data_IF_052707062378
#
_entry.id   IF_052707062378
#
_cell.length_a   1.000
_cell.length_b   1.000
_cell.length_c   1.000
_cell.angle_alpha   90.00
_cell.angle_beta   90.00
_cell.angle_gamma   90.00
#
_symmetry.space_group_name_H-M   'P 1'
#
loop_
_entity.id
_entity.type
_entity.pdbx_description
1 polymer ?
#
# COMPACT_ATOMS: atom_id res chain seq x y z
N UNK A 1 -32.90 16.79 1.14
CA UNK A 1 -32.46 16.34 0.72
C UNK A 1 -32.00 16.34 0.31
N UNK A 2 -32.27 16.03 0.58
CA UNK A 2 -31.82 15.75 0.38
C UNK A 2 -31.09 15.52 0.27
N UNK A 3 -31.00 15.55 -0.07
CA UNK A 3 -30.81 15.54 0.18
C UNK A 3 -29.93 15.58 0.65
N UNK A 4 -30.09 15.71 1.06
CA UNK A 4 -29.77 15.52 0.92
C UNK A 4 -29.68 15.02 1.38
N UNK A 5 -29.09 15.03 1.67
CA UNK A 5 -29.15 14.95 1.60
C UNK A 5 -28.61 14.64 2.15
N UNK A 6 -28.69 14.23 2.13
CA UNK A 6 -28.19 14.63 2.22
C UNK A 6 -27.22 14.71 3.22
N UNK A 7 -27.70 14.81 3.15
CA UNK A 7 -26.94 15.06 2.94
C UNK A 7 -25.75 14.74 3.24
N UNK A 8 -26.07 14.61 4.05
CA UNK A 8 -25.25 15.17 3.31
C UNK A 8 -24.50 14.54 3.35
N UNK A 9 -24.55 14.26 3.12
CA UNK A 9 -24.28 13.88 2.94
C UNK A 9 -23.59 13.20 2.60
N UNK A 10 -24.02 13.47 2.42
CA UNK A 10 -23.68 13.29 2.10
C UNK A 10 -22.84 12.68 1.66
N UNK A 11 -22.97 13.07 1.58
CA UNK A 11 -22.49 12.98 0.83
C UNK A 11 -21.59 13.05 0.59
N UNK A 12 -21.69 13.17 0.00
CA UNK A 12 -20.21 13.71 0.49
C UNK A 12 -19.32 12.80 0.96
N UNK A 13 -19.82 11.42 1.33
CA UNK A 13 -18.86 10.68 2.08
C UNK A 13 -17.54 9.96 0.83
N UNK A 14 -17.90 10.13 -0.36
CA UNK A 14 -17.28 9.59 -1.08
C UNK A 14 -15.68 10.57 -1.30
N UNK A 15 -16.33 11.77 -0.89
CA UNK A 15 -15.41 13.51 -1.12
C UNK A 15 -14.26 13.09 -0.13
N UNK A 16 -15.38 12.54 1.25
CA UNK A 16 -14.23 12.20 2.13
C UNK A 16 -13.40 10.87 2.05
N UNK A 17 -13.45 9.96 1.31
CA UNK A 17 -12.71 9.22 0.59
C UNK A 17 -11.17 9.16 0.85
N UNK A 18 -10.52 8.89 1.47
CA UNK A 18 -8.71 8.53 1.66
C UNK A 18 -8.70 7.98 0.63
N UNK A 19 -7.40 8.26 -0.01
CA UNK A 19 -7.24 7.51 -1.40
C UNK A 19 -5.86 7.03 -0.88
N UNK A 20 -4.86 5.77 -1.35
CA UNK A 20 -3.67 5.32 -1.10
C UNK A 20 -3.24 5.01 -2.51
N UNK A 21 -2.05 4.80 -2.68
CA UNK A 21 -1.36 4.52 -3.52
C UNK A 21 -0.33 2.84 -3.64
N UNK A 22 -1.25 2.08 -3.28
CA UNK A 22 -0.89 0.47 -3.35
C UNK A 22 0.06 0.14 -4.13
N UNK A 23 1.32 -0.09 -3.64
CA UNK A 23 2.83 -1.27 -4.31
C UNK A 23 2.11 -2.46 -4.61
N UNK A 24 2.31 -2.92 -6.36
CA UNK A 24 1.71 -4.22 -6.81
C UNK A 24 2.97 -4.43 -7.45
N UNK A 25 3.14 -6.03 -6.79
CA UNK A 25 4.77 -6.46 -7.07
C UNK A 25 3.97 -7.97 -7.45
N UNK A 26 2.62 -8.33 -8.10
CA UNK A 26 2.61 -9.36 -8.44
C UNK A 26 1.85 -10.66 -8.00
N UNK A 27 2.51 -10.10 -6.42
CA UNK A 27 1.91 -11.60 -4.98
C UNK A 27 0.66 -11.73 -4.96
N UNK A 28 0.21 -12.33 -4.55
CA UNK A 28 -1.03 -12.80 -3.76
C UNK A 28 -0.91 -11.91 -2.83
N UNK A 29 -0.10 -11.70 -1.84
CA UNK A 29 -0.19 -11.32 -0.60
C UNK A 29 -0.35 -9.24 -0.57
N UNK A 30 0.38 -9.00 -2.17
CA UNK A 30 -0.18 -7.52 -2.55
C UNK A 30 -1.74 -7.38 -2.87
N UNK A 31 -2.12 -8.46 -3.80
CA UNK A 31 -3.64 -8.53 -4.38
C UNK A 31 -4.19 -8.55 -3.13
N UNK A 32 -4.50 -9.30 -2.15
CA UNK A 32 -4.94 -9.41 -0.42
C UNK A 32 -5.15 -7.71 -0.09
N UNK A 33 -3.83 -7.55 0.16
CA UNK A 33 -3.29 -6.37 1.10
C UNK A 33 -4.34 -4.94 0.24
N UNK A 34 -4.53 -5.08 -1.32
CA UNK A 34 -5.12 -3.99 -1.51
C UNK A 34 -6.66 -4.39 -1.42
N UNK A 35 -7.58 -5.20 -1.57
CA UNK A 35 -8.39 -6.16 -1.07
C UNK A 35 -8.89 -5.14 0.64
N UNK A 36 -8.06 -5.65 1.13
CA UNK A 36 -8.48 -5.37 2.55
C UNK A 36 -8.73 -3.68 2.59
N UNK A 37 -7.59 -2.58 1.99
CA UNK A 37 -7.75 -1.54 1.85
C UNK A 37 -9.36 -1.25 1.25
N UNK A 38 -9.14 -1.25 0.26
CA UNK A 38 -11.02 -1.02 -0.28
C UNK A 38 -12.24 -1.94 1.04
N UNK A 39 -11.70 -2.51 1.19
CA UNK A 39 -12.85 -3.23 2.16
C UNK A 39 -12.76 -2.12 3.59
N UNK A 40 -11.55 -1.57 3.90
CA UNK A 40 -11.45 -0.12 4.92
C UNK A 40 -12.08 0.90 4.19
N UNK A 41 -12.28 1.26 3.13
CA UNK A 41 -13.38 2.67 2.55
C UNK A 41 -12.04 3.36 2.26
N UNK A 42 -10.82 2.97 1.70
CA UNK A 42 -10.02 3.75 0.87
C UNK A 42 -10.39 3.66 -0.51
N UNK A 43 -9.63 4.49 -1.35
CA UNK A 43 -9.54 4.55 -3.25
C UNK A 43 -8.65 3.52 -3.14
N UNK A 44 -8.54 2.63 -3.91
CA UNK A 44 -6.97 2.18 -3.97
C UNK A 44 -6.85 2.17 -5.48
N UNK A 45 -5.68 2.90 -5.62
CA UNK A 45 -4.87 2.65 -7.11
C UNK A 45 -3.28 2.22 -6.74
N UNK A 46 -3.51 0.82 -7.67
CA UNK A 46 -2.11 0.00 -7.87
C UNK A 46 -0.97 0.68 -8.44
N UNK A 47 0.54 0.81 -7.91
CA UNK A 47 1.51 1.02 -8.47
C UNK A 47 2.29 0.37 -8.72
N UNK A 48 3.36 -0.57 -10.17
CA UNK A 48 4.49 -0.96 -9.64
C UNK A 48 5.55 -0.71 -10.16
N UNK A 49 6.46 -0.92 -8.98
CA UNK A 49 7.84 -0.27 -8.61
C UNK A 49 8.67 -0.91 -9.48
N UNK A 50 8.88 -0.36 -11.04
CA UNK A 50 9.59 -1.45 -11.43
C UNK A 50 11.62 -0.86 -10.69
N UNK A 51 12.18 -1.46 -10.18
CA UNK A 51 13.87 -1.37 -10.06
C UNK A 51 14.43 -1.72 -10.84
N UNK A 52 14.38 -2.97 -12.31
CA UNK A 52 14.89 -3.29 -12.95
C UNK A 52 14.51 -4.38 -14.06
N UNK A 53 14.92 -4.25 -15.04
CA UNK A 53 14.07 -5.04 -16.36
C UNK A 53 13.30 -5.79 -16.05
N UNK A 54 14.33 -6.82 -15.33
CA UNK A 54 13.82 -8.41 -15.18
C UNK A 54 12.38 -7.89 -14.50
N UNK A 55 12.03 -7.57 -13.91
CA UNK A 55 10.68 -7.19 -13.36
C UNK A 55 9.73 -6.73 -14.19
N UNK A 56 9.83 -6.99 -15.50
CA UNK A 56 8.36 -7.01 -16.40
C UNK A 56 7.34 -7.98 -16.41
N UNK A 57 7.76 -8.86 -16.06
CA UNK A 57 6.73 -10.01 -15.96
C UNK A 57 5.90 -10.42 -14.39
N UNK A 58 6.82 -9.89 -13.36
CA UNK A 58 5.77 -9.49 -12.04
C UNK A 58 5.24 -7.67 -12.13
N UNK A 59 5.66 -7.13 -12.91
CA UNK A 59 4.63 -5.90 -13.62
C UNK A 59 3.33 -6.30 -14.32
N UNK A 60 3.47 -7.32 -15.01
CA UNK A 60 2.53 -8.46 -15.89
C UNK A 60 1.44 -8.74 -14.49
N UNK A 61 1.98 -9.40 -14.12
CA UNK A 61 1.14 -9.93 -13.31
C UNK A 61 0.56 -8.95 -11.85
N UNK A 62 0.96 -8.28 -11.68
CA UNK A 62 0.62 -7.06 -11.09
C UNK A 62 -0.49 -6.31 -11.26
N UNK A 63 -0.97 -6.37 -12.81
CA UNK A 63 -1.49 -5.38 -13.40
C UNK A 63 -2.59 -6.23 -13.57
N UNK A 64 -2.67 -7.44 -13.94
CA UNK A 64 -4.23 -8.48 -14.00
C UNK A 64 -4.28 -9.06 -12.33
N UNK A 65 -4.05 -8.80 -11.97
CA UNK A 65 -4.77 -8.46 -10.22
C UNK A 65 -5.12 -7.25 -9.73
N UNK A 66 -4.58 -6.77 -10.47
CA UNK A 66 -5.96 -4.86 -10.10
C UNK A 66 -6.43 -4.87 -11.06
N UNK A 67 -7.07 -5.28 -12.07
CA UNK A 67 -7.32 -5.56 -13.34
C UNK A 67 -8.82 -6.15 -12.35
N UNK A 68 -8.16 -7.65 -11.79
CA UNK A 68 -9.51 -7.99 -10.78
C UNK A 68 -10.12 -7.99 -9.79
N UNK A 69 -9.28 -6.56 -8.78
CA UNK A 69 -9.85 -5.59 -7.92
C UNK A 69 -10.72 -4.84 -8.70
N UNK A 70 -10.45 -4.48 -9.70
CA UNK A 70 -11.63 -3.39 -10.40
C UNK A 70 -10.31 -1.79 -9.84
N UNK A 71 -8.91 -1.99 -9.51
CA UNK A 71 -8.44 -0.54 -9.30
C UNK A 71 -7.70 -0.53 -10.62
N UNK A 72 -7.62 0.67 -11.31
CA UNK A 72 -6.14 1.20 -11.90
C UNK A 72 -4.74 1.07 -11.29
N UNK A 73 -3.63 0.36 -12.13
CA UNK A 73 -2.72 0.11 -12.16
C UNK A 73 -1.67 1.04 -12.62
N UNK A 74 -0.91 1.53 -12.29
CA UNK A 74 0.24 2.44 -13.04
C UNK A 74 1.90 2.06 -12.87
N UNK A 75 2.54 2.11 -13.35
CA UNK A 75 3.97 1.50 -14.20
C UNK A 75 4.57 2.50 -13.20
N UNK A 76 5.51 2.80 -12.32
CA UNK A 76 6.56 3.53 -11.63
C UNK A 76 8.25 2.89 -12.68
N UNK A 77 8.62 4.01 -13.38
CA UNK A 77 10.33 3.26 -13.79
C UNK A 77 11.01 3.55 -12.56
N UNK A 78 11.37 3.00 -11.81
CA UNK A 78 12.61 3.94 -11.16
C UNK A 78 13.97 3.27 -10.73
N UNK A 79 14.13 2.59 -11.72
CA UNK A 79 15.58 2.21 -11.98
C UNK A 79 16.64 3.14 -11.51
N UNK A 80 16.49 4.11 -12.23
CA UNK A 80 17.35 5.37 -11.53
C UNK A 80 17.54 5.54 -10.03
N UNK A 81 16.86 4.97 -9.23
CA UNK A 81 16.69 5.37 -8.04
C UNK A 81 17.47 4.09 -7.66
N UNK A 82 17.50 2.82 -8.11
CA UNK A 82 17.93 1.68 -7.23
C UNK A 82 19.03 1.29 -7.59
N UNK A 83 19.76 2.63 -8.73
CA UNK A 83 21.62 3.00 -8.46
C UNK A 83 21.49 3.43 -7.39
N UNK A 84 21.22 4.54 -7.14
CA UNK A 84 21.67 5.71 -6.46
C UNK A 84 20.51 5.42 -4.58
N UNK A 85 21.26 4.05 -3.99
CA UNK A 85 20.41 3.87 -2.94
C UNK A 85 20.47 4.60 -2.28
N UNK A 86 21.11 5.86 -1.69
CA UNK A 86 21.54 6.90 -0.98
C UNK A 86 20.87 7.85 -0.97
N UNK A 87 20.43 7.97 -1.84
CA UNK A 87 19.41 9.47 -2.71
C UNK A 87 18.18 8.83 -2.21
N UNK A 88 18.02 8.02 -2.17
CA UNK A 88 16.60 7.36 -2.13
C UNK A 88 16.52 6.46 -0.67
N UNK A 89 17.51 6.55 -0.22
CA UNK A 89 17.36 5.97 1.43
C UNK A 89 17.05 4.73 1.60
N UNK A 90 16.86 3.69 2.43
CA UNK A 90 16.62 2.75 2.36
C UNK A 90 15.79 1.88 1.70
N UNK A 91 14.96 2.30 1.09
CA UNK A 91 13.85 1.83 0.57
C UNK A 91 13.17 2.84 -0.75
N UNK A 92 14.25 2.40 -1.95
CA UNK A 92 14.12 2.57 -3.56
C UNK A 92 12.19 3.11 -3.80
N UNK A 93 11.70 1.68 -3.53
CA UNK A 93 10.17 1.62 -4.21
C UNK A 93 9.70 2.54 -3.07
N UNK A 94 9.60 2.95 -1.72
CA UNK A 94 8.56 3.86 -0.83
C UNK A 94 9.33 5.49 -1.60
N UNK A 95 10.64 5.40 -1.60
CA UNK A 95 10.55 7.02 -2.79
C UNK A 95 10.14 6.94 -3.52
N UNK A 96 10.00 6.13 -4.41
CA UNK A 96 9.03 6.26 -5.99
C UNK A 96 7.57 6.62 -5.84
N UNK A 97 7.23 5.75 -4.83
CA UNK A 97 6.08 5.46 -3.95
C UNK A 97 5.41 7.07 -4.01
N UNK A 98 5.95 7.34 -3.13
CA UNK A 98 5.55 9.05 -2.60
C UNK A 98 5.75 10.24 -3.60
N UNK A 99 6.69 10.36 -4.35
CA UNK A 99 6.52 11.02 -5.38
C UNK A 99 5.34 10.72 -6.68
N UNK A 100 5.16 9.87 -6.50
CA UNK A 100 4.16 9.44 -7.85
C UNK A 100 2.48 9.73 -6.76
N UNK A 101 2.69 9.31 -6.02
CA UNK A 101 1.16 9.90 -4.53
C UNK A 101 1.27 11.59 -4.79
N UNK A 102 2.42 12.48 -4.59
CA UNK A 102 2.53 13.90 -4.40
C UNK A 102 1.70 14.25 -5.52
N UNK A 103 2.06 13.90 -6.68
CA UNK A 103 1.64 14.77 -8.29
C UNK A 103 0.69 13.91 -8.39
N UNK A 104 0.11 13.00 -7.92
CA UNK A 104 -1.41 12.63 -8.26
C UNK A 104 -2.57 13.05 -6.87
N UNK A 105 -1.81 13.71 -5.97
CA UNK A 105 -2.47 14.21 -4.91
C UNK A 105 -3.37 13.05 -4.02
N UNK A 106 -2.42 11.91 -3.71
CA UNK A 106 -2.65 10.52 -2.81
C UNK A 106 -1.86 11.21 -1.78
N UNK A 107 -2.66 10.69 0.00
CA UNK A 107 -1.99 11.18 0.57
C UNK A 107 -1.66 9.94 1.42
N UNK A 108 -1.76 8.62 1.03
CA UNK A 108 -1.51 7.74 1.85
C UNK A 108 -0.39 6.74 0.44
N UNK A 109 0.28 5.61 1.10
CA UNK A 109 0.99 4.43 0.25
C UNK A 109 0.64 3.40 1.01
N UNK A 110 0.68 2.33 0.07
CA UNK A 110 0.05 1.09 0.88
C UNK A 110 1.55 -0.22 0.62
N UNK A 111 1.80 -0.93 1.51
CA UNK A 111 2.28 -1.89 0.92
C UNK A 111 2.01 -3.11 1.82
N UNK A 112 2.75 -4.65 1.00
CA UNK A 112 2.06 -5.56 1.99
C UNK A 112 3.41 -6.04 2.68
N UNK A 113 3.99 -5.21 3.84
CA UNK A 113 5.23 -5.77 4.45
C UNK A 113 4.43 -5.85 5.51
N UNK A 114 4.81 -6.79 5.98
CA UNK A 114 4.50 -7.77 7.28
C UNK A 114 5.10 -6.69 8.90
N UNK A 115 4.37 -5.73 8.95
CA UNK A 115 4.41 -5.08 10.10
C UNK A 115 3.46 -4.47 10.69
N UNK A 116 3.54 -3.93 12.00
CA UNK A 116 2.17 -2.63 12.27
C UNK A 116 2.53 -1.56 12.46
N UNK A 117 2.24 -0.59 12.49
CA UNK A 117 2.58 0.53 13.20
C UNK A 117 1.98 1.60 14.19
N UNK A 118 2.38 1.92 15.08
CA UNK A 118 1.66 2.49 16.26
C UNK A 118 1.96 3.95 16.20
N UNK A 119 1.40 4.76 16.34
CA UNK A 119 0.94 5.97 16.87
C UNK A 119 0.97 6.74 18.25
N UNK A 120 2.35 7.24 19.09
CA UNK A 120 1.84 7.57 20.61
C UNK A 120 1.09 8.72 20.56
N UNK A 121 1.46 9.38 21.69
CA UNK A 121 0.38 10.73 21.90
C UNK A 121 1.44 11.57 21.49
N UNK A 122 2.19 11.55 21.34
CA UNK A 122 3.37 12.48 21.27
C UNK A 122 3.70 12.71 20.00
N UNK A 123 2.86 11.93 18.80
CA UNK A 123 2.53 12.18 17.24
C UNK A 123 3.61 10.84 16.58
N UNK A 124 4.70 10.12 17.61
CA UNK A 124 5.64 9.61 17.31
C UNK A 124 5.41 8.24 16.39
N UNK A 125 5.42 8.21 15.31
CA UNK A 125 5.08 6.79 14.44
C UNK A 125 6.04 5.38 15.02
N UNK A 126 6.03 4.55 15.57
CA UNK A 126 6.71 3.21 16.02
C UNK A 126 6.06 1.97 14.93
N UNK A 127 7.42 1.35 14.97
CA UNK A 127 7.00 0.12 13.89
C UNK A 127 7.03 -1.08 14.44
N UNK A 128 6.02 -1.66 14.43
CA UNK A 128 5.76 -3.07 15.67
C UNK A 128 6.08 -4.17 14.80
N UNK A 129 6.69 -5.42 15.42
CA UNK A 129 6.35 -7.08 14.88
C UNK A 129 5.16 -6.95 14.38
N UNK A 130 4.89 -7.83 13.36
CA UNK A 130 3.87 -8.61 12.70
C UNK A 130 2.61 -9.05 14.00
N UNK A 131 1.90 -9.49 13.51
CA UNK A 131 1.13 -11.22 14.40
C UNK A 131 1.94 -12.02 14.27
N UNK A 132 2.31 -12.36 12.60
CA UNK A 132 2.27 -13.42 12.30
C UNK A 132 4.06 -13.40 12.29
N UNK A 133 4.74 -13.58 13.67
CA UNK A 133 6.23 -13.29 13.48
C UNK A 133 6.79 -14.65 12.57
N UNK A 134 6.21 -15.61 12.15
CA UNK A 134 7.30 -16.35 10.77
C UNK A 134 7.51 -15.56 9.36
N UNK A 135 6.85 -14.47 9.35
CA UNK A 135 7.41 -13.31 8.64
C UNK A 135 7.54 -12.21 9.14
N UNK A 136 8.41 -11.19 9.39
CA UNK A 136 8.61 -10.23 10.08
C UNK A 136 9.71 -8.96 9.70
N UNK A 137 9.01 -7.95 8.72
CA UNK A 137 9.25 -6.95 7.78
C UNK A 137 9.96 -5.72 9.05
N UNK A 138 9.58 -5.68 10.04
CA UNK A 138 9.74 -4.57 10.83
C UNK A 138 11.26 -3.87 10.74
N UNK A 139 12.07 -5.05 11.58
CA UNK A 139 13.18 -3.96 11.93
C UNK A 139 13.67 -3.81 10.06
N UNK A 140 13.78 -3.83 9.27
CA UNK A 140 13.86 -2.60 7.65
C UNK A 140 13.13 -1.65 7.74
N UNK A 141 11.39 -1.39 8.46
CA UNK A 141 10.67 -0.69 7.87
C UNK A 141 10.90 0.21 9.16
N UNK A 142 11.40 0.08 10.26
CA UNK A 142 11.96 0.91 11.31
C UNK A 142 12.90 1.54 10.89
N UNK A 143 13.78 1.91 10.12
CA UNK A 143 14.87 2.50 9.15
C UNK A 143 13.95 4.01 8.78
N UNK A 144 12.53 3.76 8.34
CA UNK A 144 11.76 4.86 7.65
C UNK A 144 11.90 6.22 7.93
N UNK A 145 12.23 7.33 7.32
CA UNK A 145 11.65 8.58 7.96
C UNK A 145 10.41 8.24 8.82
N UNK A 146 9.82 9.01 10.45
CA UNK A 146 8.41 9.35 10.63
C UNK A 146 7.61 9.97 9.34
N UNK A 147 8.30 10.98 8.23
CA UNK A 147 7.50 11.48 7.16
C UNK A 147 6.78 10.41 6.41
N UNK A 148 7.57 9.57 6.49
CA UNK A 148 7.24 8.26 5.06
C UNK A 148 6.24 7.08 6.06
N UNK A 149 6.40 7.11 7.54
CA UNK A 149 5.72 6.15 8.54
C UNK A 149 4.21 6.86 8.33
N UNK A 150 4.12 8.26 8.70
CA UNK A 150 2.82 8.67 8.96
C UNK A 150 2.09 8.68 7.46
N UNK A 151 2.68 8.46 6.41
CA UNK A 151 1.82 8.62 5.56
C UNK A 151 1.57 6.57 4.45
N UNK A 152 2.28 5.70 5.36
CA UNK A 152 2.27 4.13 5.22
C UNK A 152 1.15 3.28 5.92
N UNK A 153 0.80 2.83 4.62
CA UNK A 153 -0.53 1.46 5.39
C UNK A 153 0.53 0.30 5.58
N UNK A 154 -0.20 -0.76 6.26
CA UNK A 154 1.01 -1.87 6.01
C UNK A 154 -0.68 -2.97 6.46
N UNK A 155 -1.88 -2.83 5.55
CA UNK A 155 -2.95 -3.50 6.18
C UNK A 155 -2.36 -5.18 6.47
N UNK A 156 -1.53 -5.85 6.13
CA UNK A 156 -1.24 -7.10 6.68
C UNK A 156 -0.49 -7.68 7.96
N UNK A 157 -0.45 -6.85 8.56
CA UNK A 157 -0.01 -7.07 9.88
C UNK A 157 -0.60 -7.39 10.64
N UNK A 158 -1.62 -7.38 10.90
CA UNK A 158 -2.76 -8.27 11.88
C UNK A 158 -3.17 -9.35 11.33
N UNK A 159 -2.72 -9.79 10.26
CA UNK A 159 -3.05 -11.33 9.85
C UNK A 159 -2.29 -12.01 9.84
N UNK A 160 -2.46 -13.39 10.07
CA UNK A 160 -1.61 -14.43 10.16
C UNK A 160 -1.72 -14.98 8.74
N UNK A 161 -0.60 -16.12 8.46
CA UNK A 161 -0.73 -16.89 6.88
C UNK A 161 -2.44 -17.42 6.52
N UNK A 162 -2.77 -18.37 7.47
CA UNK A 162 -4.08 -18.54 7.59
C UNK A 162 -4.93 -18.03 7.11
N UNK A 163 -5.32 -16.60 7.78
CA UNK A 163 -5.92 -15.47 7.65
C UNK A 163 -5.37 -15.13 6.46
N UNK A 164 -4.78 -15.10 5.54
CA UNK A 164 -4.18 -14.42 4.70
C UNK A 164 -4.90 -15.42 3.34
N UNK A 165 -4.26 -16.82 3.86
CA UNK A 165 -4.55 -17.67 2.57
C UNK A 165 -6.80 -17.62 2.46
N UNK A 166 -6.75 -17.30 3.61
CA UNK A 166 -8.67 -17.68 2.99
C UNK A 166 -9.26 -16.36 2.55
N UNK A 167 -8.26 -15.02 2.60
CA UNK A 167 -8.98 -14.22 2.11
C UNK A 167 -8.56 -14.56 0.58
N UNK A 168 -7.20 -14.63 0.43
CA UNK A 168 -6.49 -15.05 -1.06
C UNK A 168 -7.71 -16.24 -1.78
N UNK A 169 -8.20 -16.69 -1.14
CA UNK A 169 -9.24 -18.08 -1.78
C UNK A 169 -10.65 -17.18 -2.17
N UNK A 170 -10.88 -16.49 -1.28
CA UNK A 170 -12.57 -15.77 -1.01
C UNK A 170 -12.03 -14.46 -2.65
N UNK A 171 -11.11 -13.87 -3.18
CA UNK A 171 -10.59 -13.49 -4.08
C UNK A 171 -10.35 -14.17 -5.14
N UNK A 172 -10.29 -15.40 -4.78
CA UNK A 172 -10.50 -16.61 -5.81
C UNK A 172 -8.38 -15.92 -6.79
N UNK A 173 -7.68 -15.33 -6.05
CA UNK A 173 -6.20 -15.19 -6.08
C UNK A 173 -5.39 -16.59 -6.24
#
# INVERSE_FOLDING_TARGET
>A
MNDTFLPGSGFDTYESQDKVLMQMDGSTEAAVAARILQQQGFAVVGAVVRLAPEQAEAAQRAKKAAEALGIECILLNAEALAQQPEAAGAWPQFAALLTAADKLGIQYIGSSSRARLEVGTDGVHTVLPPVDAARDDSTALAALPQETLARLLLPLGEFDAGDLAELAQELQL
#
